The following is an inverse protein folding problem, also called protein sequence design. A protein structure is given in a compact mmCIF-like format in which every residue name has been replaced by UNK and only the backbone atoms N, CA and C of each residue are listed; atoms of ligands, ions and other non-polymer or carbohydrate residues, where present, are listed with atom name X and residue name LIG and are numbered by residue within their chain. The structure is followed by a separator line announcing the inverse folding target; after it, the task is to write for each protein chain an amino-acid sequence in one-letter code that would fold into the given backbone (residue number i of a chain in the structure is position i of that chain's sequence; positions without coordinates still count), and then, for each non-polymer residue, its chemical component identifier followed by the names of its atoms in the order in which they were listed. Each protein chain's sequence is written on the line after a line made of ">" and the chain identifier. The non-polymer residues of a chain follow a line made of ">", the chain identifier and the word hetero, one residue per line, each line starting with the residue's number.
data_IF_237605090763
#
_entry.id   IF_237605090763
#
_cell.length_a   1.000
_cell.length_b   1.000
_cell.length_c   1.000
_cell.angle_alpha   90.00
_cell.angle_beta   90.00
_cell.angle_gamma   90.00
#
_symmetry.space_group_name_H-M   'P 1'
#
loop_
_entity.id
_entity.type
_entity.pdbx_description
1 polymer ?
#
# COMPACT_ATOMS: atom_id res chain seq x y z
N UNK A 1 10.43 -14.77 -21.02
CA UNK A 1 9.37 -13.81 -21.08
C UNK A 1 8.17 -14.68 -19.25
N UNK A 2 7.73 -15.49 -19.93
CA UNK A 2 7.08 -16.04 -18.40
C UNK A 2 6.99 -15.20 -17.17
N UNK A 3 8.04 -15.37 -16.43
CA UNK A 3 8.38 -14.93 -15.59
C UNK A 3 7.98 -13.11 -15.21
N UNK A 4 8.59 -12.55 -16.13
CA UNK A 4 8.28 -11.41 -16.66
C UNK A 4 6.46 -10.82 -16.16
N UNK A 5 5.84 -11.51 -16.92
CA UNK A 5 4.63 -11.65 -16.87
C UNK A 5 3.62 -12.29 -16.21
N UNK A 6 4.45 -12.39 -15.33
CA UNK A 6 3.86 -13.67 -13.62
C UNK A 6 3.97 -11.97 -13.29
N UNK A 7 5.22 -11.53 -12.97
CA UNK A 7 5.28 -10.01 -11.96
C UNK A 7 4.50 -9.02 -12.30
N UNK A 8 3.89 -8.75 -13.69
CA UNK A 8 2.64 -7.70 -13.78
C UNK A 8 1.66 -8.35 -13.44
N UNK A 9 1.29 -9.49 -13.52
CA UNK A 9 0.13 -9.90 -13.26
C UNK A 9 -0.66 -9.88 -11.51
N UNK A 10 0.83 -10.37 -10.71
CA UNK A 10 0.49 -10.62 -9.45
C UNK A 10 0.95 -9.22 -8.94
N UNK A 11 1.66 -8.40 -9.63
CA UNK A 11 1.89 -7.19 -9.19
C UNK A 11 0.52 -6.46 -9.12
N UNK A 12 -0.01 -6.38 -10.25
CA UNK A 12 -1.53 -5.44 -10.75
C UNK A 12 -2.46 -5.97 -9.72
N UNK A 13 -2.70 -7.26 -9.72
CA UNK A 13 -3.38 -7.77 -8.88
C UNK A 13 -3.63 -7.63 -7.49
N UNK A 14 -2.38 -7.13 -7.06
CA UNK A 14 -2.04 -6.69 -5.51
C UNK A 14 -2.16 -4.98 -4.85
N UNK A 15 -1.87 -4.62 -6.70
CA UNK A 15 -2.49 -3.17 -7.24
C UNK A 15 -3.48 -2.74 -7.02
N UNK A 16 -4.28 -3.61 -7.41
CA UNK A 16 -5.68 -3.40 -7.87
C UNK A 16 -7.23 -3.57 -6.40
N UNK A 17 -6.33 -4.75 -5.74
CA UNK A 17 -6.74 -4.91 -4.43
C UNK A 17 -6.63 -3.62 -3.27
N UNK A 18 -5.18 -3.27 -3.36
CA UNK A 18 -4.62 -2.10 -2.62
C UNK A 18 -5.57 -0.91 -2.63
N UNK A 19 -5.81 -0.54 -3.73
CA UNK A 19 -6.36 0.87 -4.21
C UNK A 19 -8.19 0.67 -4.30
N UNK A 20 -8.26 -0.94 -4.02
CA UNK A 20 -10.11 -0.70 -3.78
C UNK A 20 -10.40 -0.60 -2.37
N UNK A 21 -9.08 -1.44 -1.52
CA UNK A 21 -9.06 -1.16 0.03
C UNK A 21 -8.63 -0.01 0.51
N UNK A 22 -7.79 1.29 0.25
CA UNK A 22 -7.61 2.25 0.58
C UNK A 22 -8.66 3.26 0.01
N UNK A 23 -9.68 2.91 -1.04
CA UNK A 23 -10.63 3.48 -1.16
C UNK A 23 -11.93 3.71 -0.30
N UNK A 24 -11.62 2.11 0.13
CA UNK A 24 -12.88 1.78 1.06
C UNK A 24 -12.79 2.83 2.45
N UNK A 25 -11.39 2.79 2.93
CA UNK A 25 -10.65 3.11 4.00
C UNK A 25 -11.32 4.65 4.43
N UNK A 26 -11.32 5.14 3.03
CA UNK A 26 -11.45 7.05 2.93
C UNK A 26 -12.17 6.96 3.55
N UNK A 27 -12.95 7.92 4.82
CA UNK A 27 -14.23 8.56 5.61
C UNK A 27 -13.86 9.67 6.10
N UNK A 28 -15.03 10.69 6.04
CA UNK A 28 -14.83 11.97 5.85
C UNK A 28 -14.93 12.19 7.76
N UNK A 29 -13.72 12.45 8.03
CA UNK A 29 -13.02 12.54 9.46
C UNK A 29 -14.11 13.11 10.28
N UNK A 30 -14.36 15.13 9.69
CA UNK A 30 -14.84 15.91 10.32
C UNK A 30 -16.52 15.93 10.50
N UNK A 31 -16.79 15.05 9.41
CA UNK A 31 -18.17 14.75 9.86
C UNK A 31 -18.52 13.36 10.96
N UNK A 32 -17.04 12.66 11.51
CA UNK A 32 -17.42 11.86 12.20
C UNK A 32 -17.02 12.45 13.34
N UNK A 33 -15.91 13.54 13.61
CA UNK A 33 -15.32 14.40 14.70
C UNK A 33 -16.80 15.09 15.38
N UNK A 34 -17.56 16.08 14.32
CA UNK A 34 -18.86 16.54 14.80
C UNK A 34 -19.79 15.83 15.38
N UNK A 35 -20.13 14.58 15.30
CA UNK A 35 -21.31 13.69 15.63
C UNK A 35 -20.42 12.88 16.75
N UNK A 36 -19.62 12.46 16.60
CA UNK A 36 -18.81 12.75 18.13
C UNK A 36 -18.90 14.00 19.38
N UNK A 37 -18.12 14.91 19.16
CA UNK A 37 -18.66 15.98 19.64
C UNK A 37 -19.73 16.06 20.54
N UNK A 38 -20.89 16.20 19.17
CA UNK A 38 -22.42 16.63 20.22
C UNK A 38 -22.81 15.44 20.82
N UNK A 39 -22.31 14.10 20.73
CA UNK A 39 -22.67 13.02 21.65
C UNK A 39 -22.31 13.06 22.91
N UNK A 40 -20.82 13.61 22.81
CA UNK A 40 -20.30 13.49 24.18
C UNK A 40 -20.45 15.11 24.68
N UNK A 41 -20.82 16.67 24.15
CA UNK A 41 -21.25 17.24 25.26
C UNK A 41 -22.49 17.16 25.51
N UNK A 42 -23.36 15.98 24.98
CA UNK A 42 -24.79 15.60 26.02
C UNK A 42 -24.50 14.23 26.99
N UNK A 43 -23.01 14.37 27.39
CA UNK A 43 -22.41 12.77 28.32
C UNK A 43 -23.05 11.70 27.33
N UNK A 44 -23.64 11.63 26.10
CA UNK A 44 -23.88 10.03 25.63
C UNK A 44 -22.42 9.73 25.06
N UNK A 45 -21.50 9.16 25.92
CA UNK A 45 -20.15 7.88 25.33
C UNK A 45 -20.43 6.77 24.93
N UNK A 46 -22.12 6.45 24.67
CA UNK A 46 -22.39 4.64 24.29
C UNK A 46 -23.11 5.71 22.76
N UNK A 47 -23.64 6.80 22.40
CA UNK A 47 -24.39 6.83 21.16
C UNK A 47 -22.43 7.29 20.57
N UNK A 48 -21.95 7.61 21.09
CA UNK A 48 -20.39 8.61 20.43
C UNK A 48 -19.34 6.96 19.94
N UNK A 49 -19.88 5.99 21.08
CA UNK A 49 -19.08 4.78 20.84
C UNK A 49 -19.98 3.91 19.15
N UNK A 50 -21.50 4.07 19.27
CA UNK A 50 -21.98 3.57 18.14
C UNK A 50 -21.72 4.05 16.76
N UNK A 51 -21.53 5.53 16.98
CA UNK A 51 -21.39 6.01 15.34
C UNK A 51 -19.96 6.00 14.90
N UNK A 52 -18.63 5.40 15.92
CA UNK A 52 -17.57 4.95 15.41
C UNK A 52 -18.32 3.47 15.27
N UNK A 53 -18.64 2.64 15.76
CA UNK A 53 -18.58 1.19 14.78
C UNK A 53 -19.30 1.40 13.25
N UNK A 54 -20.29 1.98 13.69
CA UNK A 54 -21.61 2.29 12.31
C UNK A 54 -20.41 2.84 11.27
N UNK A 55 -19.56 3.84 11.45
CA UNK A 55 -18.74 4.55 10.52
C UNK A 55 -17.66 3.25 10.49
N UNK A 56 -17.08 3.15 8.65
CA UNK A 56 -15.98 2.68 7.84
C UNK A 56 -14.97 3.40 7.98
N UNK A 57 -13.69 2.85 8.04
CA UNK A 57 -12.39 3.74 8.02
C UNK A 57 -11.63 3.17 9.79
N UNK A 58 -9.95 3.26 9.39
CA UNK A 58 -9.25 3.16 10.17
C UNK A 58 -9.03 4.56 11.04
N UNK A 59 -9.96 5.42 10.82
CA UNK A 59 -10.15 6.87 11.94
C UNK A 59 -11.51 6.51 12.82
N UNK A 60 -12.65 5.80 12.34
CA UNK A 60 -13.27 5.47 13.31
C UNK A 60 -12.82 4.27 14.16
N UNK A 61 -12.09 3.68 13.65
CA UNK A 61 -11.41 2.20 14.36
C UNK A 61 -10.37 2.88 15.75
N UNK A 62 -10.11 3.67 15.35
CA UNK A 62 -9.48 4.42 16.42
C UNK A 62 -10.17 5.07 17.31
N UNK A 63 -11.14 5.94 17.12
CA UNK A 63 -11.90 6.71 17.97
C UNK A 63 -12.61 5.47 19.14
N UNK A 64 -13.31 4.66 18.43
CA UNK A 64 -13.64 3.66 18.70
C UNK A 64 -13.16 3.22 19.74
N UNK A 65 -11.74 2.57 19.82
CA UNK A 65 -10.90 2.50 20.92
C UNK A 65 -10.99 3.32 22.25
N UNK A 66 -10.59 4.60 21.58
CA UNK A 66 -10.18 5.78 22.64
C UNK A 66 -11.20 5.90 23.46
N UNK A 67 -12.47 5.79 22.85
CA UNK A 67 -14.06 6.24 23.46
C UNK A 67 -14.63 4.70 24.47
N UNK A 68 -13.95 3.49 23.88
CA UNK A 68 -13.87 2.58 24.86
C UNK A 68 -13.37 2.61 25.92
N UNK A 69 -12.28 3.25 26.06
CA UNK A 69 -11.23 3.51 27.60
C UNK A 69 -11.38 4.91 28.00
N UNK A 70 -12.37 5.53 27.94
CA UNK A 70 -12.77 7.11 28.29
C UNK A 70 -13.29 6.94 29.88
N UNK A 71 -13.63 5.58 30.33
CA UNK A 71 -13.67 5.51 31.92
C UNK A 71 -11.91 5.34 32.43
N UNK A 72 -11.26 4.53 31.97
CA UNK A 72 -9.95 4.57 32.42
C UNK A 72 -9.22 5.95 32.97
N UNK A 73 -9.56 7.06 32.09
CA UNK A 73 -8.99 8.35 32.16
C UNK A 73 -8.25 8.54 31.15
N UNK A 74 -7.88 9.69 30.48
CA UNK A 74 -7.67 10.18 29.55
C UNK A 74 -6.14 9.60 28.69
N UNK A 75 -5.65 9.56 30.34
CA UNK A 75 -3.73 9.15 29.58
C UNK A 75 -3.91 7.40 28.77
N UNK A 76 -4.57 6.50 29.29
CA UNK A 76 -5.14 5.90 28.67
C UNK A 76 -5.68 5.77 27.27
N UNK A 77 -6.72 6.36 27.55
CA UNK A 77 -7.04 7.16 25.84
C UNK A 77 -6.34 6.94 24.81
N UNK A 78 -5.39 8.30 25.40
CA UNK A 78 -3.68 8.50 24.74
C UNK A 78 -3.12 7.28 24.34
N UNK A 79 -2.69 6.89 25.23
CA UNK A 79 -1.69 5.49 24.43
C UNK A 79 -2.79 4.45 23.99
N UNK A 80 -4.09 3.99 24.26
CA UNK A 80 -4.71 3.34 22.74
C UNK A 80 -4.95 4.13 21.95
N UNK A 81 -5.24 5.44 21.66
CA UNK A 81 -5.33 5.68 20.26
C UNK A 81 -3.62 5.41 19.81
N UNK A 82 -2.79 5.73 20.40
CA UNK A 82 -1.35 5.94 19.89
C UNK A 82 -1.35 4.29 19.13
N UNK A 83 -1.36 3.36 19.95
CA UNK A 83 -1.24 1.55 19.70
C UNK A 83 -1.93 1.55 18.96
N UNK A 84 -3.14 1.92 18.55
CA UNK A 84 -3.98 1.13 17.64
C UNK A 84 -4.02 2.19 16.45
N UNK A 85 -3.67 3.25 16.61
CA UNK A 85 -3.05 4.06 15.03
C UNK A 85 -1.87 2.86 14.45
N UNK A 86 -0.99 3.05 15.15
CA UNK A 86 0.36 2.07 14.61
C UNK A 86 -0.44 0.56 14.08
N UNK A 87 -1.44 0.29 14.93
CA UNK A 87 -1.97 -0.95 13.91
C UNK A 87 -2.88 -1.06 12.82
N UNK A 88 -3.40 0.61 12.73
CA UNK A 88 -3.75 0.48 11.53
C UNK A 88 -3.07 0.94 10.35
N UNK A 89 -2.14 1.78 10.62
CA UNK A 89 -0.98 2.04 10.29
C UNK A 89 -0.19 0.54 9.32
N UNK A 90 -0.05 0.19 10.01
CA UNK A 90 0.69 -1.30 9.49
C UNK A 90 -0.54 -2.18 8.47
N UNK A 91 -1.85 -1.53 8.63
CA UNK A 91 -3.06 -2.61 8.05
C UNK A 91 -2.97 -1.73 6.62
N UNK A 92 -2.84 -0.53 6.52
CA UNK A 92 -2.77 0.24 5.44
C UNK A 92 -1.94 -0.04 4.47
N UNK A 93 -0.43 -0.27 4.88
CA UNK A 93 0.45 -0.89 4.38
C UNK A 93 1.03 -1.88 4.18
N UNK A 94 -0.11 -2.92 4.24
CA UNK A 94 -0.08 -4.84 3.81
C UNK A 94 0.33 -4.37 2.71
N UNK A 95 0.66 -5.82 1.72
CA UNK A 95 1.35 -6.15 0.50
C UNK A 95 2.01 -5.04 0.13
N UNK A 96 2.66 -4.09 0.19
CA UNK A 96 3.16 -2.93 -0.15
C UNK A 96 4.54 -3.34 -0.66
N UNK A 97 4.83 -4.13 0.58
CA UNK A 97 6.59 -4.87 0.47
C UNK A 97 6.39 -6.13 -0.66
N UNK A 98 5.30 -6.85 -0.78
CA UNK A 98 5.15 -7.50 -2.68
C UNK A 98 5.01 -6.90 -3.49
N UNK A 99 4.64 -5.48 -3.67
CA UNK A 99 4.52 -4.90 -4.86
C UNK A 99 6.10 -4.34 -4.95
N UNK A 100 6.91 -3.58 -4.02
CA UNK A 100 7.92 -3.41 -4.29
C UNK A 100 9.28 -4.29 -4.28
N UNK A 101 8.69 -5.81 -3.91
CA UNK A 101 9.45 -7.11 -4.52
C UNK A 101 9.36 -7.38 -6.31
N UNK A 102 7.99 -7.26 -6.64
CA UNK A 102 7.94 -7.19 -8.07
C UNK A 102 8.58 -6.11 -8.92
N UNK A 103 8.39 -4.72 -8.22
CA UNK A 103 9.35 -4.12 -9.02
C UNK A 103 10.48 -4.45 -9.39
N UNK A 104 11.51 -4.78 -8.35
CA UNK A 104 12.88 -4.94 -8.50
C UNK A 104 12.79 -6.83 -8.96
N UNK A 105 12.14 -7.75 -9.34
CA UNK A 105 12.23 -8.60 -9.65
C UNK A 105 12.06 -8.31 -11.15
N UNK A 106 11.41 -7.21 -12.05
CA UNK A 106 10.84 -7.57 -13.14
C UNK A 106 11.97 -7.16 -14.09
N UNK A 107 13.25 -6.68 -13.90
CA UNK A 107 14.30 -6.18 -14.55
C UNK A 107 14.95 -7.00 -14.08
N UNK A 108 15.25 -7.72 -12.79
CA UNK A 108 16.39 -8.74 -12.57
C UNK A 108 16.02 -9.84 -13.72
N UNK A 109 14.62 -10.55 -13.90
CA UNK A 109 14.22 -11.59 -14.89
C UNK A 109 14.33 -11.38 -16.48
N UNK A 110 14.24 -9.83 -16.73
CA UNK A 110 14.31 -9.09 -17.93
C UNK A 110 16.30 -9.42 -18.55
N UNK A 111 16.83 -9.05 -17.28
CA UNK A 111 18.12 -9.00 -17.01
C UNK A 111 18.69 -10.68 -17.78
N UNK A 112 18.36 -11.40 -16.42
CA UNK A 112 18.98 -12.82 -17.05
C UNK A 112 18.32 -13.53 -18.30
N UNK A 113 17.03 -13.07 -18.72
CA UNK A 113 16.66 -12.83 -20.17
C UNK A 113 18.18 -12.86 -20.83
N UNK A 114 18.90 -11.21 -21.15
CA UNK A 114 19.68 -11.17 -21.72
C UNK A 114 20.39 -11.95 -21.57
N UNK A 115 21.07 -12.61 -20.46
CA UNK A 115 22.32 -13.21 -20.02
C UNK A 115 21.76 -15.01 -20.88
N UNK A 116 20.72 -15.09 -20.78
CA UNK A 116 20.58 -16.94 -21.27
C UNK A 116 20.44 -16.32 -22.55
N UNK A 117 20.06 -15.95 -23.27
CA UNK A 117 19.92 -15.88 -24.97
C UNK A 117 21.29 -14.84 -25.38
N UNK A 118 21.99 -14.52 -24.69
CA UNK A 118 23.71 -14.51 -25.10
C UNK A 118 24.25 -15.84 -25.16
N UNK A 119 24.31 -16.26 -24.11
CA UNK A 119 24.63 -18.10 -24.04
C UNK A 119 24.26 -18.87 -25.30
N UNK A 120 22.69 -18.64 -25.85
CA UNK A 120 22.29 -19.29 -26.69
C UNK A 120 22.88 -19.15 -27.93
N UNK A 121 23.14 -17.48 -27.90
CA UNK A 121 23.07 -17.16 -29.53
C UNK A 121 25.23 -17.39 -29.52
N UNK A 122 25.85 -17.81 -28.26
CA UNK A 122 27.50 -18.01 -28.68
C UNK A 122 26.84 -19.36 -29.18
N UNK A 123 25.90 -20.55 -28.47
CA UNK A 123 26.01 -22.18 -28.50
C UNK A 123 25.59 -22.64 -30.09
N UNK A 124 24.72 -21.09 -30.55
CA UNK A 124 24.42 -21.31 -32.15
C UNK A 124 25.98 -21.25 -32.96
N UNK A 125 26.91 -20.22 -32.59
CA UNK A 125 27.65 -19.70 -33.14
C UNK A 125 28.58 -20.84 -33.11
N UNK A 126 28.66 -22.25 -32.25
CA UNK A 126 29.97 -23.26 -32.23
C UNK A 126 29.39 -24.47 -32.96
N UNK A 127 28.15 -24.56 -32.98
CA UNK A 127 27.47 -25.58 -33.66
C UNK A 127 27.46 -25.33 -35.07
N UNK A 128 27.72 -23.95 -35.37
CA UNK A 128 27.27 -23.90 -37.07
C UNK A 128 28.91 -23.77 -37.22
N UNK A 129 30.05 -23.25 -36.73
CA UNK A 129 31.55 -23.62 -37.03
C UNK A 129 31.93 -21.91 -37.85
N UNK A 130 30.44 -21.27 -37.68
CA UNK A 130 30.83 -20.08 -38.62
C UNK A 130 30.18 -18.76 -38.10
N UNK A 131 30.59 -17.72 -38.35
CA UNK A 131 30.26 -16.51 -37.74
C UNK A 131 29.50 -15.56 -38.69
N UNK A 132 28.22 -16.42 -38.19
CA UNK A 132 26.96 -15.43 -39.28
C UNK A 132 26.79 -14.42 -38.59
N UNK A 133 26.58 -12.97 -39.14
CA UNK A 133 26.04 -11.63 -38.66
C UNK A 133 24.34 -12.00 -38.20
N UNK A 134 23.81 -12.92 -38.93
CA UNK A 134 22.35 -13.32 -38.88
C UNK A 134 22.05 -14.16 -37.58
N UNK A 135 22.46 -15.13 -37.42
CA UNK A 135 22.85 -15.66 -35.97
C UNK A 135 22.27 -15.49 -35.07
N UNK A 136 23.91 -14.65 -34.72
CA UNK A 136 24.47 -13.08 -33.63
C UNK A 136 23.51 -12.55 -33.57
N UNK A 137 22.59 -11.66 -34.38
CA UNK A 137 21.57 -10.73 -34.55
C UNK A 137 20.24 -11.02 -33.65
N UNK A 138 20.24 -12.39 -34.33
CA UNK A 138 18.57 -12.86 -33.91
C UNK A 138 18.86 -13.59 -32.16
N UNK A 139 19.94 -13.87 -31.79
CA UNK A 139 20.11 -14.16 -30.06
C UNK A 139 20.05 -12.86 -29.98
N UNK A 140 20.72 -11.94 -29.74
CA UNK A 140 21.00 -10.61 -29.10
C UNK A 140 19.45 -10.20 -29.17
N UNK A 141 18.95 -9.76 -30.22
CA UNK A 141 17.47 -8.76 -30.92
C UNK A 141 16.93 -9.62 -29.51
N UNK A 142 16.39 -11.18 -29.31
CA UNK A 142 15.75 -12.01 -28.39
C UNK A 142 16.06 -11.26 -27.42
N UNK A 143 17.36 -11.30 -26.71
CA UNK A 143 17.71 -11.29 -25.30
C UNK A 143 17.71 -9.69 -24.90
N UNK A 144 17.60 -8.35 -25.78
CA UNK A 144 17.42 -7.63 -25.39
C UNK A 144 15.98 -7.12 -25.14
N UNK A 145 14.89 -7.55 -25.96
CA UNK A 145 13.56 -7.91 -25.54
C UNK A 145 13.17 -7.66 -24.41
N UNK A 146 13.65 -8.74 -23.83
CA UNK A 146 13.43 -9.01 -22.64
C UNK A 146 13.60 -8.46 -21.48
N UNK A 147 14.58 -7.57 -21.57
CA UNK A 147 14.97 -6.34 -21.02
C UNK A 147 14.05 -5.53 -20.99
N UNK A 148 13.56 -4.81 -22.31
CA UNK A 148 12.94 -3.73 -22.93
C UNK A 148 11.37 -4.17 -21.98
N UNK A 149 10.90 -5.23 -21.83
CA UNK A 149 9.66 -5.96 -21.47
C UNK A 149 9.60 -5.97 -20.00
N UNK A 150 11.16 -6.03 -19.43
CA UNK A 150 10.99 -5.91 -17.82
C UNK A 150 11.29 -4.47 -17.10
N UNK A 151 11.85 -4.01 -18.09
CA UNK A 151 11.88 -2.52 -17.68
C UNK A 151 10.74 -1.96 -17.61
N UNK A 152 9.87 -2.26 -18.79
CA UNK A 152 8.04 -1.74 -18.78
C UNK A 152 7.49 -2.16 -17.71
N UNK A 153 7.36 -3.38 -17.40
CA UNK A 153 6.71 -4.03 -16.42
C UNK A 153 6.81 -3.56 -14.87
N UNK A 154 8.73 -2.89 -14.46
CA UNK A 154 9.08 -2.10 -13.54
C UNK A 154 8.41 -0.84 -13.16
N UNK A 155 8.45 0.01 -14.95
CA UNK A 155 7.80 1.64 -14.45
C UNK A 155 6.58 1.66 -14.21
N UNK A 156 5.72 0.31 -14.88
CA UNK A 156 3.78 0.77 -14.45
C UNK A 156 3.67 0.54 -13.25
N UNK A 157 4.11 -0.96 -12.61
CA UNK A 157 4.30 -0.57 -11.14
C UNK A 157 4.93 0.29 -10.30
N UNK A 158 5.94 0.66 -10.83
CA UNK A 158 6.41 1.67 -9.98
C UNK A 158 5.57 3.22 -9.26
N UNK A 159 4.66 3.57 -11.00
CA UNK A 159 3.82 4.41 -10.86
C UNK A 159 2.49 3.77 -9.88
N UNK A 160 2.25 3.15 -10.19
CA UNK A 160 0.93 2.93 -9.03
C UNK A 160 1.72 2.27 -7.45
N UNK A 161 2.64 2.06 -6.92
CA UNK A 161 2.96 1.93 -6.30
C UNK A 161 2.96 3.29 -5.39
N UNK A 162 4.01 4.35 -6.10
CA UNK A 162 3.99 5.93 -5.46
C UNK A 162 2.64 6.32 -5.35
N UNK A 163 1.90 5.85 -6.32
CA UNK A 163 0.51 6.30 -6.21
C UNK A 163 -0.58 6.05 -4.80
N UNK A 164 -0.32 4.61 -4.48
CA UNK A 164 -0.95 3.89 -3.18
C UNK A 164 0.19 4.19 -1.92
N UNK A 165 1.41 4.84 -1.90
CA UNK A 165 2.23 5.81 -0.87
C UNK A 165 1.55 6.99 -0.80
N UNK A 166 1.62 7.57 -1.48
CA UNK A 166 0.80 8.79 -1.40
C UNK A 166 -0.74 8.74 -0.47
N UNK A 167 -1.22 7.77 -1.29
CA UNK A 167 -2.73 7.81 -0.39
C UNK A 167 -2.69 6.85 0.88
N UNK A 168 -1.43 6.50 1.14
CA UNK A 168 -1.16 6.03 2.58
C UNK A 168 -1.26 7.26 3.29
N UNK A 169 -0.13 7.82 2.81
CA UNK A 169 0.49 8.87 3.89
C UNK A 169 -0.95 10.13 4.44
N UNK A 170 -1.55 10.70 3.54
CA UNK A 170 -2.70 11.06 2.95
C UNK A 170 -4.13 10.26 3.84
N UNK A 171 -3.99 9.28 4.31
CA UNK A 171 -5.31 8.68 5.54
C UNK A 171 -4.10 8.85 6.89
N UNK A 172 -2.65 8.56 7.02
CA UNK A 172 -2.31 8.30 7.96
C UNK A 172 -2.22 9.53 8.80
N UNK A 173 -1.76 11.23 7.96
CA UNK A 173 -2.05 11.97 8.07
C UNK A 173 -3.54 12.98 8.59
N UNK A 174 -4.18 12.15 7.93
CA UNK A 174 -5.88 12.42 8.58
C UNK A 174 -6.04 11.35 9.95
N UNK A 175 -5.50 10.58 9.78
CA UNK A 175 -5.60 9.54 11.52
C UNK A 175 -4.69 10.63 12.37
N UNK A 176 -3.65 10.94 12.28
CA UNK A 176 -2.88 11.56 13.28
C UNK A 176 -3.75 13.07 13.46
N UNK A 177 -3.85 13.84 12.62
CA UNK A 177 -4.86 14.68 12.94
C UNK A 177 -5.95 15.06 13.66
N UNK A 178 -7.16 13.90 12.94
CA UNK A 178 -8.45 13.56 13.43
C UNK A 178 -8.04 12.86 14.98
N UNK A 179 -6.99 12.23 15.52
CA UNK A 179 -6.51 11.99 16.68
C UNK A 179 -6.51 13.38 17.75
N UNK A 180 -5.38 13.97 17.41
CA UNK A 180 -5.86 15.39 17.93
C UNK A 180 -6.66 15.70 18.52
N UNK A 181 -7.07 16.14 17.31
CA UNK A 181 -8.91 16.69 17.84
C UNK A 181 -9.59 16.09 18.49
N UNK A 182 -9.79 14.54 18.29
CA UNK A 182 -10.44 14.09 19.42
C UNK A 182 -10.08 14.21 20.73
N UNK A 183 -8.76 14.29 20.63
CA UNK A 183 -8.21 14.10 22.20
C UNK A 183 -8.67 15.46 23.23
N UNK A 184 -8.74 16.85 22.03
CA UNK A 184 -9.17 18.29 22.74
C UNK A 184 -10.65 17.88 22.53
N UNK A 185 -11.56 17.24 22.02
CA UNK A 185 -12.43 16.90 22.11
C UNK A 185 -13.07 16.58 24.00
N UNK A 186 -12.19 15.56 23.69
CA UNK A 186 -12.62 14.90 24.73
C UNK A 186 -11.88 15.54 26.11
N UNK A 187 -10.75 15.94 26.45
CA UNK A 187 -10.61 17.47 27.64
C UNK A 187 -11.19 18.09 27.49
N UNK A 188 -11.80 18.85 26.48
CA UNK A 188 -13.07 20.15 26.80
C UNK A 188 -14.10 19.55 27.67
N UNK A 189 -14.22 18.63 27.42
CA UNK A 189 -15.61 18.15 27.49
C UNK A 189 -15.66 17.26 28.61
N UNK A 190 -14.75 16.71 29.48
CA UNK A 190 -14.30 16.16 30.50
C UNK A 190 -14.26 16.84 31.70
N UNK A 191 -15.69 16.87 32.61
CA UNK A 191 -15.87 18.00 33.72
C UNK A 191 -15.42 17.11 34.81
#
# INVERSE_FOLDING_TARGET
>A
MTPVLLCLILGMALVIERIIYLNMATTNVNALLNGIEDNVKKGDYNAAKELCRNTRGPVASIFYQGLDRIDEGLENVEKALTSYGGVQMARLEANLTWIALFIALAPSFGFLGTVIGMVQAFDDIEKAGDISPTVVAHGMKMALLTTVFGLIVAIILQIFYNYLLTKIENLVSQMEDGTITFMDILIKNKK
#
